data_IF_611236665403
#
_entry.id   IF_611236665403
#
_cell.length_a   1.000
_cell.length_b   1.000
_cell.length_c   1.000
_cell.angle_alpha   90.00
_cell.angle_beta   90.00
_cell.angle_gamma   90.00
#
_symmetry.space_group_name_H-M   'P 1'
#
loop_
_entity.id
_entity.type
_entity.pdbx_description
1 polymer ?
#
# COMPACT_ATOMS: atom_id res chain seq x y z
N UNK A 1 5.82 -7.83 28.25
CA UNK A 1 7.38 -6.77 27.38
C UNK A 1 8.40 -6.98 26.73
N UNK A 2 8.11 -6.34 25.51
CA UNK A 2 8.81 -6.75 23.88
C UNK A 2 10.25 -6.10 24.20
N UNK A 3 10.89 -7.22 23.82
CA UNK A 3 12.34 -7.58 23.43
C UNK A 3 12.77 -6.27 22.57
N UNK A 4 13.71 -5.39 22.82
CA UNK A 4 13.60 -4.35 21.56
C UNK A 4 15.17 -5.22 21.21
N UNK A 5 15.10 -5.22 20.02
CA UNK A 5 16.82 -5.86 19.40
C UNK A 5 17.05 -4.47 19.48
N UNK A 6 18.33 -4.41 19.92
CA UNK A 6 19.96 -3.29 20.07
C UNK A 6 20.68 -3.93 18.82
N UNK A 7 20.83 -2.71 17.98
CA UNK A 7 22.10 -3.25 16.50
C UNK A 7 23.19 -2.98 17.10
N UNK A 8 24.23 -3.61 17.85
CA UNK A 8 25.43 -3.28 18.02
C UNK A 8 26.40 -3.76 17.18
N UNK A 9 26.15 -4.24 15.59
CA UNK A 9 27.47 -4.66 14.78
C UNK A 9 28.06 -2.92 14.29
N UNK A 10 29.28 -3.30 14.68
CA UNK A 10 30.98 -2.66 14.53
C UNK A 10 30.70 -1.95 12.86
N UNK A 11 30.16 -2.50 11.62
CA UNK A 11 30.76 -2.88 10.30
C UNK A 11 30.79 -1.74 9.59
N UNK A 12 29.95 -0.98 9.95
CA UNK A 12 29.80 0.71 8.88
C UNK A 12 29.92 2.44 9.55
N UNK A 13 30.72 3.16 9.19
CA UNK A 13 30.37 4.47 9.37
C UNK A 13 28.44 4.80 9.58
N UNK A 14 28.39 5.11 10.91
CA UNK A 14 26.82 5.47 10.92
C UNK A 14 27.27 7.07 10.29
N UNK A 15 26.12 7.22 9.19
CA UNK A 15 26.08 9.12 8.86
C UNK A 15 25.09 9.46 10.11
N UNK A 16 25.62 10.63 10.34
CA UNK A 16 24.82 11.09 11.17
C UNK A 16 23.15 11.74 10.26
N UNK A 17 22.19 10.95 10.41
CA UNK A 17 20.85 11.43 10.00
C UNK A 17 20.59 12.97 9.46
N UNK A 18 21.02 13.94 10.43
CA UNK A 18 21.15 15.61 10.21
C UNK A 18 22.02 15.67 9.09
N UNK A 19 22.76 15.03 8.61
CA UNK A 19 23.98 15.55 7.71
C UNK A 19 22.73 15.28 6.39
N UNK A 20 22.48 14.26 6.57
CA UNK A 20 21.89 13.77 5.12
C UNK A 20 20.75 14.24 4.88
N UNK A 21 19.73 14.61 6.14
CA UNK A 21 18.33 15.71 6.05
C UNK A 21 18.73 17.24 5.25
N UNK A 22 20.25 17.85 5.55
CA UNK A 22 20.53 19.01 5.16
C UNK A 22 21.24 19.40 3.95
N UNK A 23 21.61 17.99 3.31
CA UNK A 23 22.55 17.60 2.14
C UNK A 23 21.02 17.50 0.98
N UNK A 24 19.49 17.10 1.35
CA UNK A 24 18.93 16.98 0.73
C UNK A 24 17.82 18.23 0.74
N UNK A 25 18.21 19.04 1.47
CA UNK A 25 16.97 20.22 1.78
C UNK A 25 16.07 20.29 2.27
N UNK A 26 15.85 18.69 3.18
CA UNK A 26 14.34 18.86 4.29
C UNK A 26 14.33 19.44 5.51
N UNK A 27 12.83 19.39 5.49
CA UNK A 27 12.41 20.64 6.17
C UNK A 27 11.82 19.79 7.55
N UNK A 28 12.20 20.01 8.62
CA UNK A 28 11.03 19.49 9.83
C UNK A 28 9.10 19.63 9.54
N UNK A 29 8.65 18.66 9.26
CA UNK A 29 7.54 18.61 9.41
C UNK A 29 6.65 18.21 10.68
N UNK A 30 6.90 19.03 11.64
CA UNK A 30 6.54 18.35 13.13
C UNK A 30 5.59 17.42 13.38
N UNK A 31 5.71 16.47 12.60
CA UNK A 31 5.02 14.99 12.47
C UNK A 31 6.39 14.09 12.71
N UNK A 32 6.20 13.63 14.38
CA UNK A 32 6.67 12.60 14.93
C UNK A 32 5.89 11.36 14.32
N UNK A 33 6.25 10.59 12.89
CA UNK A 33 6.00 9.29 12.67
C UNK A 33 6.16 8.15 14.20
N UNK A 34 5.28 7.88 15.06
CA UNK A 34 5.76 6.52 15.71
C UNK A 34 5.54 5.50 15.01
N UNK A 35 7.17 5.00 14.90
CA UNK A 35 7.44 4.33 13.83
C UNK A 35 7.37 2.28 14.64
N UNK A 36 6.67 2.49 16.21
CA UNK A 36 6.84 1.66 17.23
C UNK A 36 4.94 1.13 17.01
N UNK A 37 4.15 1.00 16.02
CA UNK A 37 3.22 0.94 15.82
C UNK A 37 2.26 0.92 14.66
N UNK A 38 2.59 0.58 13.93
CA UNK A 38 1.85 -0.13 13.02
C UNK A 38 2.00 -1.70 13.14
N UNK A 39 1.19 -2.31 12.71
CA UNK A 39 0.70 -3.85 12.40
C UNK A 39 2.09 -3.83 11.31
N UNK A 40 2.92 -5.44 11.65
CA UNK A 40 3.67 -5.59 10.05
C UNK A 40 3.12 -5.64 8.62
N UNK A 41 2.06 -5.73 8.74
CA UNK A 41 1.10 -5.48 7.48
C UNK A 41 1.39 -4.14 6.85
N UNK A 42 1.14 -3.27 8.14
CA UNK A 42 0.88 -1.69 6.87
C UNK A 42 2.64 -1.13 6.52
N UNK A 43 3.29 -1.98 7.26
CA UNK A 43 5.00 -1.48 7.02
C UNK A 43 5.62 -1.63 5.48
N UNK A 44 5.33 -3.37 5.79
CA UNK A 44 4.85 -3.94 4.48
C UNK A 44 4.67 -3.46 3.40
N UNK A 45 3.16 -3.07 3.23
CA UNK A 45 2.24 -2.33 2.14
C UNK A 45 2.97 -1.13 2.11
N UNK A 46 4.11 0.01 2.94
CA UNK A 46 5.04 0.98 2.76
C UNK A 46 5.66 0.69 1.84
N UNK A 47 6.35 -0.36 2.06
CA UNK A 47 7.55 -0.53 1.70
C UNK A 47 7.06 -1.42 0.01
N UNK A 48 6.26 -1.60 -0.28
CA UNK A 48 5.49 -2.92 -1.43
C UNK A 48 4.84 -1.43 -2.18
N UNK A 49 4.24 -0.39 -1.77
CA UNK A 49 3.89 1.28 -1.83
C UNK A 49 5.29 1.85 -2.62
N UNK A 50 6.15 2.00 -2.20
CA UNK A 50 7.40 3.25 -2.37
C UNK A 50 7.52 2.49 -3.44
N UNK A 51 7.85 0.56 -3.50
CA UNK A 51 9.05 0.16 -4.42
C UNK A 51 8.49 -0.12 -5.38
N UNK A 52 6.81 0.29 -5.58
CA UNK A 52 6.44 0.11 -7.13
C UNK A 52 5.47 1.63 -7.71
N UNK A 53 5.29 2.83 -6.64
CA UNK A 53 5.69 4.28 -7.17
C UNK A 53 6.42 4.59 -8.36
N UNK A 54 6.06 4.98 -8.93
CA UNK A 54 7.15 5.42 -9.84
C UNK A 54 6.22 7.26 -9.79
N UNK A 55 7.43 8.49 -9.73
CA UNK A 55 6.66 9.51 -9.84
C UNK A 55 7.12 10.10 -11.02
N UNK A 56 6.23 10.15 -12.11
CA UNK A 56 6.50 10.71 -13.18
C UNK A 56 6.00 12.52 -14.05
N UNK A 57 5.37 12.63 -12.73
CA UNK A 57 5.06 14.65 -12.44
C UNK A 57 3.52 13.98 -13.11
N UNK A 58 2.68 13.30 -12.91
CA UNK A 58 1.19 13.11 -12.65
C UNK A 58 0.77 12.55 -11.58
N UNK A 59 -0.71 11.43 -12.02
CA UNK A 59 -1.04 10.68 -10.87
C UNK A 59 -0.12 9.72 -10.46
N UNK A 60 0.50 9.42 -10.01
CA UNK A 60 1.66 7.82 -9.87
C UNK A 60 0.69 6.37 -9.73
N UNK A 61 1.81 5.38 -10.54
CA UNK A 61 0.63 4.90 -11.14
C UNK A 61 1.77 3.69 -10.74
N UNK A 62 1.27 2.57 -10.08
CA UNK A 62 2.15 1.10 -9.67
C UNK A 62 2.32 0.41 -10.89
N UNK A 63 3.65 0.32 -10.87
CA UNK A 63 4.46 -0.77 -11.75
C UNK A 63 3.74 -2.01 -12.03
N UNK A 64 3.48 -2.11 -13.03
CA UNK A 64 2.73 -3.73 -13.07
C UNK A 64 1.10 -3.44 -13.40
N UNK A 65 0.87 -2.38 -13.36
CA UNK A 65 -0.74 -1.96 -13.39
C UNK A 65 -1.02 -1.78 -15.01
N UNK A 66 -1.98 -1.91 -15.49
CA UNK A 66 -2.50 -1.14 -17.17
C UNK A 66 -1.98 -0.18 -17.71
N UNK A 67 -1.89 0.09 -18.35
CA UNK A 67 -1.87 1.75 -19.25
C UNK A 67 -2.70 2.52 -19.40
N UNK A 68 -3.51 1.92 -19.20
CA UNK A 68 -5.16 2.57 -19.20
C UNK A 68 -5.31 3.26 -18.09
N UNK A 69 -5.84 4.67 -17.86
CA UNK A 69 -5.78 5.18 -16.47
C UNK A 69 -7.83 4.32 -16.27
N UNK A 70 -7.59 3.79 -15.46
CA UNK A 70 -9.24 3.37 -14.61
C UNK A 70 -8.44 4.24 -13.12
N UNK A 71 -9.72 4.67 -12.57
CA UNK A 71 -10.00 5.66 -11.61
C UNK A 71 -8.96 4.66 -10.24
N UNK A 72 -9.26 3.55 -10.31
CA UNK A 72 -8.29 2.36 -9.32
C UNK A 72 -7.63 1.28 -10.35
N UNK A 73 -6.31 1.67 -10.07
CA UNK A 73 -5.12 0.87 -11.11
C UNK A 73 -4.92 -0.71 -10.23
N UNK A 74 -5.42 -1.13 -11.62
CA UNK A 74 -5.70 -2.91 -11.17
C UNK A 74 -4.68 -3.90 -11.83
N UNK A 75 -3.60 -4.44 -11.54
CA UNK A 75 -2.76 -5.79 -12.14
C UNK A 75 -3.50 -6.01 -13.27
N UNK A 76 -2.97 -6.42 -14.32
CA UNK A 76 -4.01 -7.53 -15.43
C UNK A 76 -4.26 -8.63 -15.16
N UNK A 77 -4.00 -9.50 -14.36
CA UNK A 77 -4.33 -10.40 -13.30
C UNK A 77 -5.46 -10.42 -12.80
N UNK A 78 -5.62 -9.35 -11.74
CA UNK A 78 -6.53 -9.00 -10.97
C UNK A 78 -7.94 -8.85 -11.83
N UNK A 79 -7.70 -7.64 -12.93
CA UNK A 79 -8.54 -7.32 -13.57
C UNK A 79 -9.49 -8.76 -14.54
N UNK A 80 -8.65 -9.59 -14.63
CA UNK A 80 -8.97 -10.84 -15.47
C UNK A 80 -9.91 -11.32 -14.64
N UNK A 81 -9.58 -11.56 -13.43
CA UNK A 81 -10.38 -12.39 -12.20
C UNK A 81 -11.64 -11.70 -12.26
N UNK A 82 -11.57 -10.84 -11.77
CA UNK A 82 -12.65 -9.71 -11.37
C UNK A 82 -13.47 -9.38 -12.32
N UNK A 83 -13.51 -10.06 -13.98
CA UNK A 83 -14.10 -9.84 -15.15
C UNK A 83 -14.82 -11.05 -15.29
N UNK A 84 -14.27 -12.05 -14.83
CA UNK A 84 -14.61 -13.43 -14.81
C UNK A 84 -15.25 -13.89 -13.46
N UNK A 85 -15.31 -13.09 -12.00
CA UNK A 85 -16.53 -13.14 -11.38
C UNK A 85 -17.34 -12.50 -11.62
N UNK A 86 -17.78 -11.45 -12.65
CA UNK A 86 -18.58 -10.65 -12.89
C UNK A 86 -19.28 -11.56 -14.14
N UNK A 87 -18.44 -12.54 -14.64
CA UNK A 87 -19.46 -12.96 -16.10
C UNK A 87 -20.23 -14.22 -15.12
N UNK A 88 -19.67 -14.79 -14.37
CA UNK A 88 -20.32 -16.31 -13.35
C UNK A 88 -21.79 -15.49 -12.86
N UNK A 89 -21.57 -14.16 -12.13
CA UNK A 89 -22.79 -14.17 -11.76
C UNK A 89 -23.92 -13.60 -12.91
N UNK A 90 -23.82 -12.80 -13.65
CA UNK A 90 -23.96 -12.94 -14.52
C UNK A 90 -25.19 -13.91 -15.49
N UNK A 91 -24.18 -15.10 -15.82
CA UNK A 91 -24.37 -16.50 -16.10
C UNK A 91 -25.41 -17.41 -15.54
N UNK A 92 -25.00 -17.49 -14.20
CA UNK A 92 -25.64 -18.17 -13.22
C UNK A 92 -26.65 -17.84 -12.78
N UNK A 93 -27.05 -16.37 -11.91
CA UNK A 93 -27.54 -15.77 -11.36
C UNK A 93 -28.75 -14.57 -12.01
N UNK A 94 -28.40 -14.06 -13.29
CA UNK A 94 -28.60 -12.84 -14.19
C UNK A 94 -28.33 -12.02 -13.50
N UNK A 95 -27.74 -11.47 -12.68
CA UNK A 95 -26.91 -10.11 -11.75
C UNK A 95 -26.07 -9.74 -12.85
N UNK A 96 -26.67 -8.57 -13.18
CA UNK A 96 -25.39 -8.01 -14.03
C UNK A 96 -24.51 -6.64 -13.30
N UNK A 97 -23.27 -7.13 -12.71
CA UNK A 97 -22.39 -6.69 -11.58
C UNK A 97 -21.30 -6.37 -12.48
N UNK A 98 -20.66 -5.26 -12.18
CA UNK A 98 -19.51 -4.45 -13.18
C UNK A 98 -18.23 -5.28 -12.26
N UNK A 99 -17.19 -5.39 -12.88
CA UNK A 99 -15.83 -5.66 -12.16
C UNK A 99 -15.50 -4.73 -11.01
N UNK A 100 -15.90 -3.28 -11.00
CA UNK A 100 -15.40 -2.75 -9.92
C UNK A 100 -15.87 -2.49 -9.11
N UNK A 101 -17.48 -2.86 -9.29
CA UNK A 101 -18.27 -2.89 -8.11
C UNK A 101 -17.83 -4.55 -7.05
N UNK A 102 -17.69 -5.52 -7.79
CA UNK A 102 -17.07 -6.88 -7.12
C UNK A 102 -15.92 -6.73 -6.50
N UNK A 103 -14.97 -5.26 -7.06
CA UNK A 103 -13.57 -5.31 -6.00
C UNK A 103 -14.10 -4.32 -5.55
N UNK A 104 -14.97 -3.09 -4.84
CA UNK A 104 -15.80 -2.70 -3.56
C UNK A 104 -16.13 -3.38 -3.14
N UNK A 105 -16.84 -4.08 -3.18
CA UNK A 105 -16.83 -5.24 -1.94
C UNK A 105 -16.12 -5.99 -1.41
N UNK A 106 -15.66 -6.34 -2.50
CA UNK A 106 -14.35 -7.45 -1.94
C UNK A 106 -12.94 -7.01 -0.89
N UNK A 107 -12.77 -5.18 -1.58
CA UNK A 107 -12.12 -4.73 -0.33
C UNK A 107 -12.74 -4.15 1.14
N UNK A 108 -14.52 -4.03 0.87
CA UNK A 108 -15.01 -3.28 1.95
C UNK A 108 -14.61 -5.05 2.96
N UNK A 109 -15.45 -6.23 2.27
CA UNK A 109 -15.01 -7.19 2.97
C UNK A 109 -14.03 -7.55 3.84
N UNK A 110 -12.57 -7.17 3.47
CA UNK A 110 -11.37 -7.14 3.91
C UNK A 110 -10.84 -5.95 5.18
N UNK A 111 -11.25 -4.90 4.22
CA UNK A 111 -11.10 -3.72 5.37
C UNK A 111 -12.16 -3.97 6.71
N UNK A 112 -12.90 -4.10 6.74
CA UNK A 112 -13.95 -4.35 7.55
C UNK A 112 -13.54 -5.87 8.44
N UNK A 113 -13.05 -6.29 8.41
CA UNK A 113 -11.78 -7.57 9.12
C UNK A 113 -10.69 -6.77 9.83
N UNK A 114 -10.17 -5.67 9.31
CA UNK A 114 -9.40 -4.83 10.19
C UNK A 114 -10.26 -4.10 11.26
N UNK A 115 -9.18 -4.49 12.71
CA UNK A 115 -10.21 -3.48 13.49
C UNK A 115 -9.75 -2.16 13.56
N UNK A 116 -10.83 -0.97 14.16
CA UNK A 116 -10.06 0.71 13.88
C UNK A 116 -9.15 0.60 14.99
N UNK A 117 -9.00 -0.53 16.12
CA UNK A 117 -8.07 -0.70 17.17
C UNK A 117 -6.56 -0.81 16.44
N UNK A 118 -6.03 -1.64 15.32
CA UNK A 118 -5.13 -1.66 14.89
C UNK A 118 -4.60 -0.96 13.86
N UNK A 119 -5.33 0.50 13.77
CA UNK A 119 -5.22 1.49 12.81
C UNK A 119 -5.02 2.30 13.69
N UNK A 120 -4.48 2.95 14.27
CA UNK A 120 -3.40 3.83 15.24
C UNK A 120 -3.43 4.87 14.48
N UNK A 121 -3.80 5.69 14.24
CA UNK A 121 -3.59 6.99 12.94
C UNK A 121 -3.80 8.02 13.93
#
# INVERSE_FOLDING_TARGET
MAKIFKDIGTTQKRVNPKHIANALGAEETGIRINTKQGPASLFSLRQFLIGRLKSTGGRPRIIGTRKVQSKISYFEEDLKKLTEIAEYYKKKDKINVTSSQIASALIHAELSKISESELHI
#
